data_IF_800715794709
#
_entry.id   IF_800715794709
#
_cell.length_a   1.000
_cell.length_b   1.000
_cell.length_c   1.000
_cell.angle_alpha   90.00
_cell.angle_beta   90.00
_cell.angle_gamma   90.00
#
_symmetry.space_group_name_H-M   'P 1'
#
loop_
_entity.id
_entity.type
_entity.pdbx_description
1 polymer ?
#
# COMPACT_ATOMS: atom_id res chain seq x y z
N UNK A 1 -12.74 -0.77 -1.74
CA UNK A 1 -11.95 -1.63 -2.49
C UNK A 1 -10.44 -0.92 -2.32
N UNK A 2 -9.14 -1.48 -2.04
CA UNK A 2 -7.91 -1.21 -2.17
C UNK A 2 -6.95 -2.44 -2.88
N UNK A 3 -6.33 -2.05 -3.76
CA UNK A 3 -5.37 -3.22 -4.06
C UNK A 3 -4.55 -2.69 -4.48
N UNK A 4 -3.10 -3.75 -4.03
CA UNK A 4 -1.77 -3.22 -3.73
C UNK A 4 -1.93 -1.92 -3.50
N UNK A 5 -2.27 -1.02 -2.61
CA UNK A 5 -2.40 0.46 -2.42
C UNK A 5 -1.07 1.48 -1.70
N UNK A 6 -0.72 2.57 -1.97
CA UNK A 6 0.36 3.15 -1.59
C UNK A 6 0.14 3.64 -0.39
N UNK A 7 0.53 3.87 0.77
CA UNK A 7 0.04 4.42 1.92
C UNK A 7 0.74 5.12 2.57
N UNK A 8 2.48 5.37 1.96
CA UNK A 8 2.98 6.22 2.18
C UNK A 8 4.10 6.88 0.88
N UNK A 9 4.51 7.67 1.28
CA UNK A 9 5.32 8.51 0.26
C UNK A 9 6.60 9.52 0.73
N UNK A 10 6.49 8.91 1.95
CA UNK A 10 7.99 9.31 2.52
C UNK A 10 9.05 8.56 2.91
N UNK A 11 10.36 9.48 2.80
CA UNK A 11 11.55 8.47 3.04
C UNK A 11 11.85 8.30 4.55
N UNK A 12 11.16 8.58 4.93
CA UNK A 12 11.50 8.90 6.62
C UNK A 12 10.33 8.03 7.66
N UNK A 13 9.76 7.02 6.65
CA UNK A 13 9.28 5.89 7.71
C UNK A 13 9.82 5.02 7.03
N UNK A 14 10.17 3.94 7.58
CA UNK A 14 10.71 2.43 7.60
C UNK A 14 9.64 1.31 7.38
N UNK A 15 9.45 0.57 6.26
CA UNK A 15 8.69 -0.61 6.43
C UNK A 15 9.35 -1.43 5.88
N UNK A 16 9.70 -2.90 6.11
CA UNK A 16 10.59 -3.74 6.28
C UNK A 16 10.23 -4.05 4.63
N UNK A 17 8.81 -4.48 4.13
CA UNK A 17 8.59 -4.80 2.63
C UNK A 17 9.31 -3.73 1.26
N UNK A 18 9.56 -2.94 2.22
CA UNK A 18 10.16 -1.62 1.24
C UNK A 18 11.66 -2.45 0.63
N UNK A 19 12.49 -3.06 1.26
CA UNK A 19 13.49 -4.17 0.97
C UNK A 19 13.49 -4.58 -0.06
N UNK A 20 12.67 -5.26 -0.55
CA UNK A 20 12.03 -6.15 -1.58
C UNK A 20 12.06 -5.42 -3.35
N UNK A 21 11.88 -3.63 -2.83
CA UNK A 21 12.11 -3.23 -4.16
C UNK A 21 13.58 -3.26 -4.63
N UNK A 22 14.77 -3.40 -3.83
CA UNK A 22 15.63 -3.57 -4.72
C UNK A 22 15.88 -4.86 -5.95
N UNK A 23 15.26 -5.98 -5.30
CA UNK A 23 15.50 -7.31 -6.03
C UNK A 23 13.87 -7.21 -7.35
N UNK A 24 12.59 -6.72 -7.16
CA UNK A 24 11.46 -6.60 -7.83
C UNK A 24 11.66 -5.95 -9.37
N UNK A 25 11.49 -6.70 -10.03
CA UNK A 25 11.70 -6.17 -11.74
C UNK A 25 10.29 -5.18 -12.08
N UNK A 26 9.35 -5.47 -11.51
CA UNK A 26 8.11 -4.74 -11.46
C UNK A 26 8.06 -3.19 -11.08
N UNK A 27 8.73 -2.96 -9.85
CA UNK A 27 8.20 -1.90 -8.71
C UNK A 27 9.47 -1.58 -7.73
N UNK A 28 10.65 -1.59 -8.84
CA UNK A 28 11.96 -1.34 -8.30
C UNK A 28 11.78 0.10 -7.62
N UNK A 29 12.89 0.38 -6.93
CA UNK A 29 13.19 1.41 -6.13
C UNK A 29 13.29 2.68 -6.95
N UNK A 30 14.04 2.46 -8.15
CA UNK A 30 14.24 3.56 -8.90
C UNK A 30 12.82 3.81 -9.79
N UNK A 31 11.99 3.01 -9.57
CA UNK A 31 10.92 3.34 -10.52
C UNK A 31 9.93 4.18 -9.38
N UNK A 32 10.27 3.78 -8.01
CA UNK A 32 8.97 3.84 -7.08
C UNK A 32 9.70 5.64 -6.79
N UNK A 33 10.81 6.06 -6.58
CA UNK A 33 11.69 7.32 -6.71
C UNK A 33 11.11 8.21 -8.27
N UNK A 34 11.18 7.58 -9.37
CA UNK A 34 10.57 8.01 -10.11
C UNK A 34 8.99 8.50 -10.49
N UNK A 35 8.54 7.81 -9.81
CA UNK A 35 7.04 7.78 -9.63
C UNK A 35 6.47 9.05 -8.31
N UNK A 36 7.17 9.14 -7.58
CA UNK A 36 7.20 10.30 -6.44
C UNK A 36 7.75 11.64 -7.37
N UNK A 37 8.79 11.28 -7.23
CA UNK A 37 9.42 12.38 -8.13
C UNK A 37 8.34 13.27 -9.20
N UNK A 38 8.03 12.40 -9.83
CA UNK A 38 6.90 13.31 -10.82
C UNK A 38 5.56 13.51 -10.58
N UNK A 39 5.34 12.88 -8.99
CA UNK A 39 3.86 13.25 -8.46
C UNK A 39 3.89 14.59 -7.43
N UNK A 40 4.68 14.18 -6.65
CA UNK A 40 5.13 15.51 -5.97
C UNK A 40 5.83 16.78 -6.14
N UNK A 41 5.21 17.58 -6.13
CA UNK A 41 5.79 18.88 -6.90
C UNK A 41 7.16 18.92 -5.99
N UNK A 42 8.29 20.14 -6.43
CA UNK A 42 9.50 20.07 -5.73
C UNK A 42 9.54 20.84 -4.60
N UNK A 43 8.37 22.01 -5.06
CA UNK A 43 8.41 22.84 -4.05
C UNK A 43 7.57 22.42 -2.44
N UNK A 44 6.87 21.13 -3.04
CA UNK A 44 6.16 20.45 -2.19
C UNK A 44 6.56 19.55 -0.74
N UNK A 45 7.31 20.30 0.52
CA UNK A 45 8.08 19.68 1.36
C UNK A 45 7.76 18.29 2.21
N UNK A 46 5.89 18.20 2.46
CA UNK A 46 5.56 17.73 3.78
C UNK A 46 4.64 16.66 2.94
N UNK A 47 5.35 15.64 2.93
CA UNK A 47 5.53 14.05 1.85
C UNK A 47 4.52 13.19 3.04
N UNK A 48 4.65 13.80 4.28
CA UNK A 48 3.40 13.28 5.42
C UNK A 48 2.32 13.86 5.73
N UNK A 49 1.45 14.41 4.17
CA UNK A 49 0.38 14.91 4.37
C UNK A 49 -0.58 14.38 4.13
N UNK A 50 -1.48 13.98 4.92
CA UNK A 50 -2.38 12.79 4.70
C UNK A 50 -3.53 12.87 3.54
N UNK A 51 -3.36 13.76 2.81
CA UNK A 51 -3.61 13.38 1.49
C UNK A 51 -2.87 12.57 0.23
N UNK A 52 -1.45 12.51 0.85
CA UNK A 52 -0.64 11.96 -0.24
C UNK A 52 -0.30 10.67 0.63
N UNK A 53 -0.33 10.74 1.90
CA UNK A 53 0.51 9.37 2.84
C UNK A 53 -0.55 8.98 3.24
N UNK A 54 -1.47 8.81 3.04
CA UNK A 54 -2.84 8.22 3.78
C UNK A 54 -2.78 7.17 5.50
N UNK A 55 -1.54 6.99 5.48
CA UNK A 55 -1.03 6.50 6.80
C UNK A 55 -1.20 7.34 7.93
N UNK A 56 -0.66 8.73 7.69
CA UNK A 56 -1.12 9.64 8.53
C UNK A 56 -2.07 10.49 8.70
N UNK A 57 -3.37 10.15 7.92
CA UNK A 57 -4.77 10.34 8.37
C UNK A 57 -4.74 10.18 9.99
N UNK A 58 -5.74 10.77 10.54
CA UNK A 58 -6.21 11.11 12.22
C UNK A 58 -7.21 9.92 12.23
N UNK A 59 -7.22 9.72 13.48
CA UNK A 59 -8.09 8.45 14.03
C UNK A 59 -9.56 9.01 13.49
N UNK A 60 -9.72 9.80 13.89
CA UNK A 60 -11.41 10.36 13.68
C UNK A 60 -11.39 10.19 12.43
N UNK A 61 -10.76 10.77 11.62
CA UNK A 61 -11.19 10.56 10.27
C UNK A 61 -11.41 8.92 9.86
N UNK A 62 -10.10 8.09 10.40
CA UNK A 62 -9.72 6.80 10.04
C UNK A 62 -11.11 5.89 10.59
N UNK A 63 -11.98 6.45 11.69
CA UNK A 63 -13.44 5.73 11.97
C UNK A 63 -14.36 6.03 11.13
N UNK A 64 -14.18 6.90 10.65
CA UNK A 64 -15.71 7.11 9.62
C UNK A 64 -15.12 6.32 7.98
N UNK A 65 -14.30 5.96 7.91
CA UNK A 65 -14.01 5.02 6.88
C UNK A 65 -15.19 3.67 6.28
N UNK A 66 -15.41 3.73 5.35
CA UNK A 66 -16.39 2.43 4.90
C UNK A 66 -15.80 1.30 5.10
N UNK A 67 -16.40 0.25 4.49
CA UNK A 67 -16.25 -1.14 4.81
C UNK A 67 -14.98 -1.27 4.33
N UNK A 68 -13.75 -1.67 4.34
CA UNK A 68 -12.86 -1.78 4.05
C UNK A 68 -12.38 -3.26 3.65
N UNK A 69 -11.89 -3.34 1.81
CA UNK A 69 -11.08 -4.65 1.39
C UNK A 69 -9.96 -4.29 0.97
N UNK A 70 -8.57 -4.80 1.61
CA UNK A 70 -7.58 -4.19 1.21
C UNK A 70 -6.83 -5.89 0.77
N UNK A 71 -6.40 -5.92 -0.55
CA UNK A 71 -5.00 -6.84 -1.04
C UNK A 71 -3.63 -6.30 -1.06
N UNK A 72 -3.10 -7.61 -1.17
CA UNK A 72 -1.66 -7.49 -0.86
C UNK A 72 -1.08 -8.54 -1.51
N UNK A 73 0.30 -8.14 -2.43
CA UNK A 73 1.20 -9.28 -2.93
C UNK A 73 1.95 -9.30 -1.85
N UNK A 74 2.20 -10.89 -1.03
CA UNK A 74 3.73 -10.95 0.00
C UNK A 74 4.63 -11.15 -0.36
N UNK A 75 5.25 -10.75 -2.11
CA UNK A 75 6.36 -9.96 -2.43
C UNK A 75 6.33 -8.62 -3.10
N UNK A 76 5.50 -7.85 -2.42
CA UNK A 76 5.30 -6.61 -3.31
C UNK A 76 5.83 -5.43 -2.13
N UNK A 77 6.62 -4.42 -2.52
CA UNK A 77 7.41 -3.46 -1.78
C UNK A 77 6.14 -2.55 -0.67
N UNK A 78 4.90 -2.79 -1.37
CA UNK A 78 4.31 -1.74 -0.09
C UNK A 78 3.47 -2.29 0.78
N UNK A 79 3.61 -3.36 0.56
CA UNK A 79 3.01 -4.92 1.55
C UNK A 79 2.75 -3.84 3.24
N UNK A 80 3.89 -3.87 3.61
CA UNK A 80 3.68 -3.33 5.05
C UNK A 80 3.02 -2.13 5.82
N UNK A 81 2.64 -1.35 5.07
CA UNK A 81 2.38 -0.09 4.88
C UNK A 81 0.76 -0.34 4.95
N UNK A 82 0.20 -0.71 4.06
CA UNK A 82 -0.82 -1.59 3.68
C UNK A 82 -1.19 -2.37 4.83
N UNK A 83 -0.94 -3.14 4.98
CA UNK A 83 -0.67 -4.32 6.62
C UNK A 83 -1.16 -3.41 7.89
N UNK A 84 -0.20 -2.62 7.79
CA UNK A 84 -0.13 -1.43 9.25
C UNK A 84 -1.84 -0.65 8.89
N UNK A 85 -1.97 0.21 7.95
CA UNK A 85 -3.19 0.82 8.04
C UNK A 85 -4.20 -0.32 8.14
N UNK A 86 -4.54 -1.11 7.24
CA UNK A 86 -5.73 -2.30 7.71
C UNK A 86 -5.80 -2.15 8.99
N UNK A 87 -4.58 -2.81 10.14
CA UNK A 87 -4.44 -2.87 11.47
C UNK A 87 -5.13 -1.92 12.43
N UNK A 88 -4.66 -0.78 11.62
CA UNK A 88 -5.15 0.86 12.01
C UNK A 88 -6.89 1.07 12.54
N UNK A 89 -7.51 0.70 11.00
CA UNK A 89 -8.69 0.52 10.96
C UNK A 89 -9.55 -0.39 11.72
N UNK A 90 -8.88 -1.77 12.14
CA UNK A 90 -9.60 -2.49 12.38
C UNK A 90 -9.59 -2.19 14.02
N UNK A 91 -8.57 -1.82 14.25
CA UNK A 91 -8.70 -1.25 15.76
C UNK A 91 -9.16 -0.22 16.24
N UNK A 92 -10.01 0.56 15.55
CA UNK A 92 -10.63 1.58 15.55
C UNK A 92 -12.66 1.33 14.89
N UNK A 93 -12.10 -0.15 15.13
CA UNK A 93 -13.97 -0.64 14.86
C UNK A 93 -14.40 -0.46 13.43
N UNK A 94 -13.44 -0.32 12.66
CA UNK A 94 -13.76 -0.38 10.98
C UNK A 94 -13.82 -2.14 10.47
N UNK A 95 -15.52 -2.22 9.56
CA UNK A 95 -15.35 -3.03 9.38
C UNK A 95 -13.94 -3.54 7.88
N UNK A 96 -13.43 -4.34 8.27
CA UNK A 96 -12.20 -4.23 7.30
C UNK A 96 -11.08 -5.88 6.75
N UNK A 97 -11.51 -6.12 6.04
CA UNK A 97 -10.48 -7.09 5.24
C UNK A 97 -9.19 -7.12 4.45
N UNK A 98 -8.21 -8.12 5.28
CA UNK A 98 -7.12 -7.99 4.38
C UNK A 98 -6.65 -9.36 3.66
N UNK A 99 -6.14 -9.34 2.54
CA UNK A 99 -6.30 -10.19 1.50
C UNK A 99 -4.69 -10.26 0.83
N UNK A 100 -3.74 -11.32 1.50
CA UNK A 100 -2.89 -11.15 1.36
C UNK A 100 -2.41 -12.35 0.37
N UNK A 101 -1.70 -12.35 -0.96
CA UNK A 101 -0.94 -13.17 -1.92
C UNK A 101 0.12 -13.54 -1.91
N UNK A 102 0.78 -14.74 -0.96
CA UNK A 102 1.97 -14.88 0.05
C UNK A 102 3.03 -14.55 -1.34
N UNK A 103 2.40 -15.32 -2.13
CA UNK A 103 3.95 -14.84 -3.37
C UNK A 103 3.47 -14.38 -4.78
N UNK A 104 2.95 -13.38 -4.20
CA UNK A 104 2.31 -12.48 -5.66
C UNK A 104 3.35 -10.99 -5.57
N UNK A 105 3.90 -10.14 -6.77
CA UNK A 105 4.41 -8.81 -6.95
C UNK A 105 3.41 -8.27 -7.21
N UNK A 106 4.01 -7.02 -6.74
CA UNK A 106 3.44 -5.61 -6.94
C UNK A 106 2.47 -5.98 -8.73
N UNK A 107 1.31 -5.54 -8.64
CA UNK A 107 0.51 -5.25 -10.15
C UNK A 107 -0.09 -7.01 -10.29
N UNK A 108 -0.11 -8.06 -9.53
CA UNK A 108 0.03 -9.07 -10.06
C UNK A 108 -1.89 -9.68 -10.67
N UNK A 109 -2.41 -8.77 -10.23
CA UNK A 109 -4.39 -8.89 -10.60
C UNK A 109 -3.82 -8.30 -12.20
N UNK A 110 -3.25 -7.59 -12.73
CA UNK A 110 -3.51 -6.91 -14.10
C UNK A 110 -2.28 -8.10 -15.32
N UNK A 111 -1.93 -8.86 -14.56
CA UNK A 111 -0.89 -10.12 -15.32
C UNK A 111 -2.09 -11.66 -15.65
N UNK A 112 -3.38 -11.62 -14.95
CA UNK A 112 -3.95 -12.84 -14.92
C UNK A 112 -4.83 -12.99 -16.52
N UNK A 113 -3.88 -13.54 -17.41
CA UNK A 113 -4.86 -13.98 -18.78
C UNK A 113 -5.76 -15.04 -18.36
N UNK A 114 -5.59 -15.37 -17.34
CA UNK A 114 -6.61 -16.58 -16.75
C UNK A 114 -7.44 -15.97 -15.40
N UNK A 115 -8.63 -16.58 -14.85
CA UNK A 115 -9.16 -16.22 -13.80
C UNK A 115 -8.47 -16.98 -12.92
N UNK A 116 -7.81 -16.00 -11.84
CA UNK A 116 -7.36 -17.09 -10.86
C UNK A 116 -8.66 -17.22 -10.16
N UNK A 117 -8.29 -18.72 -9.71
CA UNK A 117 -9.33 -18.87 -8.66
C UNK A 117 -8.14 -18.53 -7.41
N UNK A 118 -8.30 -16.83 -7.08
CA UNK A 118 -7.71 -16.88 -5.53
C UNK A 118 -8.56 -17.51 -4.87
N UNK A 119 -7.92 -18.08 -4.12
CA UNK A 119 -8.48 -18.94 -2.60
C UNK A 119 -9.07 -17.24 -1.75
N UNK A 120 -10.05 -17.41 -2.12
CA UNK A 120 -10.79 -15.89 -0.92
C UNK A 120 -10.09 -15.97 0.18
N UNK A 121 -9.27 -15.33 0.95
CA UNK A 121 -8.40 -15.52 2.31
C UNK A 121 -9.39 -15.43 3.08
#
# INVERSE_FOLDING_TARGET
MLIYPVMSCTLNSFAPSLLLSLEDLGLNASLLRQVQENYIPSDFENTNHPLLSPKFLSDEILKEFPICQIYVGGLDPLRDDAIRFAARLLQLGVPTKICEYRYCLHGFMNAARKPWKLKEC
#
